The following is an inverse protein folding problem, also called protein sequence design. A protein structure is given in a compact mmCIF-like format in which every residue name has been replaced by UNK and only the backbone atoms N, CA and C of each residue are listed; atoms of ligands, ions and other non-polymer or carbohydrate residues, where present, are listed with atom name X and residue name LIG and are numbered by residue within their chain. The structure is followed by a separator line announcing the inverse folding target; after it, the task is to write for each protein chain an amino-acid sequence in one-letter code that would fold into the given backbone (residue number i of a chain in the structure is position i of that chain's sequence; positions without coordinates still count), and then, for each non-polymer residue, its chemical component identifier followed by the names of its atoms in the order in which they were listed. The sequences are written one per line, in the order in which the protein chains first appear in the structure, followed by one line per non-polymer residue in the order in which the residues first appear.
data_IF_108990455007
#
_entry.id   IF_108990455007
#
_cell.length_a   1.000
_cell.length_b   1.000
_cell.length_c   1.000
_cell.angle_alpha   90.00
_cell.angle_beta   90.00
_cell.angle_gamma   90.00
#
_symmetry.space_group_name_H-M   'P 1'
#
loop_
_entity.id
_entity.type
_entity.pdbx_description
1 polymer ?
#
# COMPACT_ATOMS: atom_id res chain seq x y z
N UNK A 1 -16.79 11.99 -26.09
CA UNK A 1 -16.34 11.02 -25.43
C UNK A 1 -17.14 10.20 -24.60
N UNK A 2 -17.81 9.21 -24.57
CA UNK A 2 -19.18 8.54 -24.00
C UNK A 2 -18.50 8.54 -22.40
N UNK A 3 -19.25 8.69 -21.55
CA UNK A 3 -19.44 8.73 -20.10
C UNK A 3 -19.06 7.11 -19.29
N UNK A 4 -19.42 6.10 -20.17
CA UNK A 4 -19.28 4.97 -20.25
C UNK A 4 -17.53 4.42 -19.90
N UNK A 5 -17.00 5.38 -21.53
CA UNK A 5 -15.74 4.33 -21.79
C UNK A 5 -14.44 5.51 -20.80
N UNK A 6 -15.27 6.47 -20.14
CA UNK A 6 -14.72 7.37 -19.08
C UNK A 6 -14.20 6.74 -17.80
N UNK A 7 -15.62 5.27 -17.27
CA UNK A 7 -15.72 4.82 -16.46
C UNK A 7 -14.97 3.68 -16.01
N UNK A 8 -15.47 3.13 -17.64
CA UNK A 8 -14.49 1.57 -17.89
C UNK A 8 -12.81 2.14 -17.53
N UNK A 9 -12.41 3.31 -18.11
CA UNK A 9 -11.13 3.48 -18.13
C UNK A 9 -10.54 3.96 -16.85
N UNK A 10 -11.48 3.79 -16.12
CA UNK A 10 -10.82 4.50 -15.00
C UNK A 10 -11.06 3.39 -13.70
N UNK A 11 -11.83 2.63 -14.27
CA UNK A 11 -11.96 1.14 -13.26
C UNK A 11 -10.30 0.26 -13.60
N UNK A 12 -10.69 0.21 -15.01
CA UNK A 12 -9.44 -0.13 -15.79
C UNK A 12 -7.89 0.28 -14.66
N UNK A 13 -7.61 1.51 -15.09
CA UNK A 13 -6.74 1.76 -14.15
C UNK A 13 -6.40 1.71 -12.77
N UNK A 14 -7.49 1.44 -11.94
CA UNK A 14 -7.24 1.49 -10.68
C UNK A 14 -7.51 -0.70 -10.57
N UNK A 15 -7.39 -1.26 -11.29
CA UNK A 15 -7.67 -2.89 -11.49
C UNK A 15 -5.45 -3.01 -11.29
N UNK A 16 -5.12 -2.13 -12.39
CA UNK A 16 -3.85 -2.32 -12.81
C UNK A 16 -3.19 -1.87 -11.65
N UNK A 17 -3.75 -0.64 -10.99
CA UNK A 17 -2.64 -0.21 -9.74
C UNK A 17 -2.58 -1.28 -8.62
N UNK A 18 -3.73 -2.06 -7.91
CA UNK A 18 -4.02 -3.01 -7.24
C UNK A 18 -3.24 -4.05 -7.86
N UNK A 19 -3.00 -4.79 -8.84
CA UNK A 19 -2.01 -5.90 -9.64
C UNK A 19 -0.96 -5.33 -9.52
N UNK A 20 -0.25 -3.76 -9.39
CA UNK A 20 1.01 -3.63 -9.74
C UNK A 20 1.32 -3.55 -7.93
N UNK A 21 0.58 -3.50 -7.34
CA UNK A 21 0.60 -2.86 -5.80
C UNK A 21 0.75 -4.16 -5.42
N UNK A 22 -0.02 -5.97 -5.62
CA UNK A 22 0.02 -6.90 -5.40
C UNK A 22 1.66 -7.35 -5.42
N UNK A 23 1.61 -7.06 -6.97
CA UNK A 23 3.52 -7.67 -7.54
C UNK A 23 4.80 -6.61 -6.83
N UNK A 24 4.61 -5.45 -6.15
CA UNK A 24 5.39 -4.90 -5.35
C UNK A 24 5.54 -5.32 -3.92
N UNK A 25 4.34 -5.84 -3.17
CA UNK A 25 3.99 -6.86 -1.93
C UNK A 25 5.07 -8.00 -1.94
N UNK A 26 4.71 -8.84 -3.29
CA UNK A 26 5.21 -9.95 -3.58
C UNK A 26 6.96 -10.01 -3.48
N UNK A 27 7.06 -8.78 -3.94
CA UNK A 27 8.61 -8.58 -4.46
C UNK A 27 9.40 -8.18 -3.10
N UNK A 28 8.54 -7.38 -2.44
CA UNK A 28 8.95 -6.61 -0.68
C UNK A 28 8.95 -7.89 0.17
N UNK A 29 8.40 -8.63 -0.26
CA UNK A 29 8.22 -10.09 0.98
C UNK A 29 9.97 -11.24 0.15
N UNK A 30 10.06 -11.08 -1.04
CA UNK A 30 11.08 -12.33 -1.28
C UNK A 30 12.24 -11.84 -1.25
N UNK A 31 12.46 -10.14 -1.43
CA UNK A 31 13.79 -9.89 -1.22
C UNK A 31 14.46 -10.26 -0.45
N UNK A 32 14.36 -10.41 0.41
CA UNK A 32 15.46 -11.38 1.47
C UNK A 32 15.61 -12.23 1.32
N UNK A 33 15.01 -12.81 0.80
CA UNK A 33 15.50 -14.56 0.23
C UNK A 33 16.42 -14.79 -0.95
N UNK A 34 16.29 -13.64 -1.66
CA UNK A 34 17.13 -13.60 -2.92
C UNK A 34 18.58 -13.32 -2.59
N UNK A 35 18.46 -12.70 -1.08
CA UNK A 35 20.36 -12.03 -0.49
C UNK A 35 19.62 -10.28 -1.11
N UNK A 36 18.69 -10.27 -1.65
CA UNK A 36 18.69 -8.61 -2.03
C UNK A 36 17.85 -7.96 -1.13
N UNK A 37 18.11 -7.97 0.67
CA UNK A 37 17.53 -7.35 1.47
C UNK A 37 17.07 -5.81 1.29
N UNK A 38 18.24 -5.11 0.87
CA UNK A 38 18.50 -3.51 0.70
C UNK A 38 17.27 -2.95 -0.44
N UNK A 39 17.55 -3.82 -1.53
CA UNK A 39 15.75 -4.05 -2.24
C UNK A 39 14.62 -4.12 -2.16
N UNK A 40 14.42 -4.89 -1.13
CA UNK A 40 13.06 -5.34 -0.07
C UNK A 40 13.01 -3.73 0.47
N UNK A 41 13.89 -3.59 1.43
CA UNK A 41 14.11 -2.24 2.45
C UNK A 41 13.27 -1.30 1.31
N UNK A 42 14.04 -0.79 0.58
CA UNK A 42 13.47 0.20 -0.23
C UNK A 42 12.46 0.30 -1.60
N UNK A 43 12.10 -1.08 -1.72
CA UNK A 43 10.57 -1.30 -2.34
C UNK A 43 9.31 -1.41 -1.01
N UNK A 44 9.97 -1.70 0.28
CA UNK A 44 8.27 -1.70 1.22
C UNK A 44 8.43 -0.40 1.54
N UNK A 45 9.71 0.37 1.71
CA UNK A 45 9.01 2.06 1.70
C UNK A 45 8.31 2.81 0.37
N UNK A 46 8.61 2.41 -0.57
CA UNK A 46 7.83 2.52 -2.07
C UNK A 46 6.04 2.17 -1.48
N UNK A 47 5.87 0.77 -1.24
CA UNK A 47 4.97 -0.05 -1.10
C UNK A 47 3.95 0.92 0.11
N UNK A 48 5.32 1.32 1.00
CA UNK A 48 3.89 1.88 2.43
C UNK A 48 3.70 3.23 2.20
N UNK A 49 4.40 3.79 1.39
CA UNK A 49 3.56 5.28 0.52
C UNK A 49 2.63 5.12 -0.04
N UNK A 50 2.49 4.13 -0.98
CA UNK A 50 1.42 4.29 -2.12
C UNK A 50 0.30 3.61 -1.34
N UNK A 51 0.69 2.71 -0.28
CA UNK A 51 -0.92 2.04 0.72
C UNK A 51 -1.13 3.21 1.08
N UNK A 52 -0.65 4.27 2.05
CA UNK A 52 -0.81 5.52 2.43
C UNK A 52 -1.86 6.52 1.89
N UNK A 53 -1.02 6.71 0.44
CA UNK A 53 -2.40 7.91 -0.26
C UNK A 53 -3.50 6.81 -0.69
N UNK A 54 -3.47 5.19 -0.93
CA UNK A 54 -4.50 4.76 -1.36
C UNK A 54 -5.64 4.67 -0.04
N UNK A 55 -4.95 4.56 0.97
CA UNK A 55 -5.85 4.77 2.67
C UNK A 55 -6.79 6.07 2.71
N UNK A 56 -5.76 6.93 2.19
CA UNK A 56 -5.96 8.58 2.25
C UNK A 56 -7.59 8.66 1.55
N UNK A 57 -7.21 8.06 -0.08
CA UNK A 57 -8.16 8.36 -1.42
C UNK A 57 -9.54 7.16 -0.51
N UNK A 58 -9.36 6.10 -0.45
CA UNK A 58 -10.60 5.25 0.26
C UNK A 58 -11.64 6.11 1.77
N UNK A 59 -10.21 6.35 2.52
CA UNK A 59 -11.20 7.13 3.62
C UNK A 59 -11.71 8.45 3.05
N UNK A 60 -11.16 9.56 2.27
CA UNK A 60 -11.69 10.44 1.68
C UNK A 60 -12.94 10.75 0.94
N UNK A 61 -12.78 9.12 0.14
CA UNK A 61 -14.69 8.90 -0.16
C UNK A 61 -15.49 8.04 0.58
N UNK A 62 -14.69 7.75 1.94
CA UNK A 62 -16.03 7.37 2.66
C UNK A 62 -16.08 8.24 3.79
N UNK A 63 -15.17 9.09 4.10
CA UNK A 63 -15.60 10.19 4.92
C UNK A 63 -16.67 11.30 5.12
N UNK A 64 -17.06 10.88 3.80
CA UNK A 64 -18.33 11.82 3.31
C UNK A 64 -19.79 12.06 4.46
N UNK A 65 -19.56 11.22 5.68
CA UNK A 65 -20.88 11.53 7.43
C UNK A 65 -20.21 11.42 8.43
N UNK A 66 -19.35 10.43 8.59
CA UNK A 66 -19.11 9.23 9.93
C UNK A 66 -18.17 9.47 10.63
N UNK A 67 -16.52 10.42 9.96
CA UNK A 67 -15.10 10.07 10.80
C UNK A 67 -14.79 11.59 10.27
N UNK A 68 -14.25 12.26 11.54
CA UNK A 68 -13.25 12.96 11.52
C UNK A 68 -12.08 12.85 10.55
N UNK A 69 -11.51 14.05 9.66
CA UNK A 69 -10.23 13.39 8.94
C UNK A 69 -8.93 13.17 9.62
N UNK A 70 -8.84 13.85 10.64
CA UNK A 70 -7.48 13.29 11.51
C UNK A 70 -7.74 12.08 11.96
N UNK A 71 -9.01 11.36 12.58
CA UNK A 71 -8.95 10.41 12.91
C UNK A 71 -8.90 8.94 12.16
N UNK A 72 -8.83 9.07 10.63
CA UNK A 72 -8.55 8.81 9.34
C UNK A 72 -7.24 8.29 9.76
N UNK A 73 -6.46 10.02 9.58
CA UNK A 73 -5.32 9.93 9.20
C UNK A 73 -4.42 9.29 9.97
N UNK A 74 -4.70 9.43 11.16
CA UNK A 74 -4.22 8.36 12.43
C UNK A 74 -4.14 6.98 12.23
N UNK A 75 -5.46 6.33 12.01
CA UNK A 75 -5.37 5.21 11.64
C UNK A 75 -4.75 4.90 10.53
N UNK A 76 -4.53 5.34 9.22
CA UNK A 76 -3.74 4.98 8.30
C UNK A 76 -2.72 5.10 8.95
N UNK A 77 -2.11 6.09 9.44
CA UNK A 77 -0.80 5.68 9.77
C UNK A 77 -0.04 5.02 10.69
N UNK A 78 -1.67 4.66 12.18
CA UNK A 78 -1.01 3.08 13.06
C UNK A 78 -1.11 1.78 11.62
N UNK A 79 -1.82 1.57 11.19
CA UNK A 79 -1.75 0.77 10.16
C UNK A 79 -0.72 0.60 9.32
N UNK A 80 0.10 1.38 8.82
CA UNK A 80 1.31 1.56 8.33
C UNK A 80 2.23 1.41 9.45
N UNK A 81 2.35 1.91 10.65
CA UNK A 81 3.47 1.72 11.47
C UNK A 81 3.61 0.26 12.07
N UNK A 82 1.94 -0.35 11.68
CA UNK A 82 2.06 -1.95 12.40
C UNK A 82 2.82 -3.01 11.10
N UNK A 83 2.54 -2.54 9.80
CA UNK A 83 3.27 -3.22 8.88
C UNK A 83 4.96 -3.30 8.74
N UNK A 84 5.35 -1.59 9.63
CA UNK A 84 6.31 -1.11 9.29
C UNK A 84 7.26 -2.38 10.52
N UNK A 85 6.60 -2.79 11.57
CA UNK A 85 6.64 -3.37 12.56
C UNK A 85 7.20 -5.19 12.37
N UNK A 86 6.03 -5.60 11.72
CA UNK A 86 5.42 -6.93 11.40
C UNK A 86 7.05 -7.32 10.20
N UNK A 87 7.48 -6.07 9.42
CA UNK A 87 8.22 -6.32 8.30
C UNK A 87 9.45 -6.27 8.52
N UNK A 88 9.60 -5.82 10.01
CA UNK A 88 11.10 -5.64 10.46
C UNK A 88 11.48 -7.25 11.42
N UNK A 89 10.27 -7.52 12.12
CA UNK A 89 10.10 -8.88 12.43
C UNK A 89 10.48 -10.12 11.52
N UNK A 90 9.87 -10.14 10.22
CA UNK A 90 10.18 -10.79 9.51
C UNK A 90 11.02 -10.98 9.15
N UNK A 91 12.03 -9.89 8.48
CA UNK A 91 12.94 -9.46 8.21
C UNK A 91 14.51 -10.21 9.06
N UNK A 92 14.07 -9.63 10.32
CA UNK A 92 14.41 -10.18 11.85
C UNK A 92 14.99 -11.86 11.63
N UNK A 93 13.72 -12.82 11.62
CA UNK A 93 13.82 -13.79 11.50
C UNK A 93 14.18 -14.92 9.94
N UNK A 94 14.38 -14.12 9.34
CA UNK A 94 14.85 -14.27 7.73
C UNK A 94 15.94 -14.35 7.79
N UNK A 95 17.19 -12.98 8.18
CA UNK A 95 18.43 -13.17 8.38
C UNK A 95 18.98 -13.72 9.24
N UNK A 96 18.03 -14.77 9.95
CA UNK A 96 18.86 -15.65 11.07
C UNK A 96 19.45 -16.92 10.79
#
# INVERSE_FOLDING_TARGET
MNEQVKNWYKDKKRLIRYLLLGLLAIATILAPWSGKAELGNFLFWAWLIILYEEGEFALSKRSSGKYKPWQLKLLAFLGSLALCILYLVYNYFVAR
#
